data_IF_876465771710
#
_entry.id   IF_876465771710
#
_cell.length_a   1.000
_cell.length_b   1.000
_cell.length_c   1.000
_cell.angle_alpha   90.00
_cell.angle_beta   90.00
_cell.angle_gamma   90.00
#
_symmetry.space_group_name_H-M   'P 1'
#
loop_
_entity.id
_entity.type
_entity.pdbx_description
1 polymer ?
#
# COMPACT_ATOMS: atom_id res chain seq x y z
N UNK A 1 -3.20 4.61 -16.23
CA UNK A 1 -2.64 4.00 -15.16
C UNK A 1 -3.39 2.77 -15.04
N UNK A 2 -2.66 1.56 -15.54
CA UNK A 2 -3.41 0.53 -15.38
C UNK A 2 -3.51 -0.17 -14.59
N UNK A 3 -4.53 -0.21 -14.00
CA UNK A 3 -5.57 -0.43 -12.23
C UNK A 3 -5.24 -2.26 -12.68
N UNK A 4 -5.35 -2.73 -13.84
CA UNK A 4 -5.26 -3.94 -14.39
C UNK A 4 -4.31 -4.80 -13.96
N UNK A 5 -3.29 -4.39 -13.42
CA UNK A 5 -1.54 -5.21 -13.01
C UNK A 5 -1.84 -5.61 -11.52
N UNK A 6 -2.38 -5.18 -10.93
CA UNK A 6 -2.39 -5.25 -9.13
C UNK A 6 -3.09 -6.65 -9.26
N UNK A 7 -2.18 -7.85 -8.12
CA UNK A 7 -2.52 -8.71 -8.13
C UNK A 7 -2.76 -8.70 -6.80
N UNK A 8 -3.52 -9.39 -6.05
CA UNK A 8 -3.47 -9.80 -3.86
C UNK A 8 -2.67 -10.81 -4.29
N UNK A 9 -1.86 -11.18 -3.17
CA UNK A 9 -0.72 -11.39 -3.10
C UNK A 9 0.56 -10.92 -3.07
N UNK A 10 0.84 -10.02 -4.45
CA UNK A 10 1.88 -8.78 -5.03
C UNK A 10 2.29 -8.13 -4.07
N UNK A 11 3.23 -7.67 -3.37
CA UNK A 11 3.96 -6.75 -3.04
C UNK A 11 4.36 -5.31 -4.03
N UNK A 12 3.55 -4.34 -3.63
CA UNK A 12 4.25 -3.32 -4.37
C UNK A 12 4.41 -2.15 -4.30
N UNK A 13 4.98 -1.10 -4.61
CA UNK A 13 5.87 0.51 -3.78
C UNK A 13 4.50 1.44 -3.82
N UNK A 14 4.02 1.56 -2.77
CA UNK A 14 2.32 2.32 -2.92
C UNK A 14 3.48 3.63 -2.17
N UNK A 15 2.54 5.03 -2.40
CA UNK A 15 2.44 5.94 -1.44
C UNK A 15 1.21 6.38 -0.95
N UNK A 16 1.22 7.47 0.09
CA UNK A 16 -0.28 7.36 1.09
C UNK A 16 0.59 9.12 1.15
N UNK A 17 -0.62 9.88 1.80
CA UNK A 17 -0.49 10.75 1.79
C UNK A 17 -0.53 11.20 3.43
N UNK A 18 -0.85 9.97 4.42
CA UNK A 18 -1.02 9.60 5.65
C UNK A 18 0.96 9.71 6.05
N UNK A 19 1.32 8.93 5.18
CA UNK A 19 2.86 8.58 5.22
C UNK A 19 3.86 9.46 5.03
N UNK A 20 5.16 9.79 4.93
CA UNK A 20 6.10 10.87 4.56
C UNK A 20 7.15 10.07 3.83
N UNK A 21 7.14 9.07 3.48
CA UNK A 21 7.76 8.35 2.47
C UNK A 21 7.02 7.19 1.50
N UNK A 22 7.95 6.81 0.81
CA UNK A 22 7.45 5.70 -0.41
C UNK A 22 7.37 4.11 0.95
N UNK A 23 6.86 3.47 0.83
CA UNK A 23 6.47 2.10 1.61
C UNK A 23 6.02 1.31 0.51
N UNK A 24 6.84 -0.25 0.73
CA UNK A 24 6.50 -1.57 0.37
C UNK A 24 5.52 -2.47 0.18
N UNK A 25 4.21 -2.29 0.24
CA UNK A 25 2.81 -2.96 0.59
C UNK A 25 2.05 -4.33 -0.31
N UNK A 26 1.51 -5.36 0.67
CA UNK A 26 1.52 -6.25 -0.56
C UNK A 26 -0.02 -6.27 -0.12
N UNK A 27 -0.85 -6.42 -1.07
CA UNK A 27 -2.37 -6.60 -2.02
C UNK A 27 -2.71 -7.69 -0.91
N UNK A 28 -3.61 -7.59 -0.01
CA UNK A 28 -4.57 -8.35 0.62
C UNK A 28 -5.74 -8.48 0.32
N UNK A 29 -6.42 -7.62 -0.32
CA UNK A 29 -7.64 -7.31 -0.76
C UNK A 29 -7.45 -6.06 -1.82
N UNK A 30 -8.24 -6.36 -2.65
CA UNK A 30 -9.35 -5.58 -3.79
C UNK A 30 -10.56 -5.07 -3.56
N UNK A 31 -11.26 -3.92 -4.26
CA UNK A 31 -12.11 -3.03 -4.17
C UNK A 31 -12.05 -2.73 -5.39
N UNK A 32 -13.47 -1.80 -6.01
CA UNK A 32 -13.18 -1.24 -7.49
C UNK A 32 -12.35 -0.28 -7.39
N UNK A 33 -12.31 0.66 -6.96
CA UNK A 33 -10.67 1.55 -7.04
C UNK A 33 -9.55 1.53 -5.77
N UNK A 34 -9.82 0.88 -5.22
CA UNK A 34 -8.77 1.10 -3.85
C UNK A 34 -8.43 -0.88 -3.74
N UNK A 35 -7.19 -0.75 -3.13
CA UNK A 35 -6.85 -2.02 -2.55
C UNK A 35 -6.37 -2.00 -0.41
N UNK A 36 -6.89 -2.88 -0.01
CA UNK A 36 -6.36 -3.09 1.30
C UNK A 36 -5.05 -3.94 1.16
N UNK A 37 -4.15 -3.00 1.37
CA UNK A 37 -2.59 -3.33 1.58
C UNK A 37 -2.34 -3.61 3.11
N UNK A 38 -1.05 -4.59 3.08
CA UNK A 38 -0.43 -4.81 4.42
C UNK A 38 1.24 -4.71 4.19
N UNK A 39 1.49 -3.28 4.74
CA UNK A 39 2.47 -2.87 4.95
C UNK A 39 3.98 -3.59 4.79
N UNK A 40 4.64 -4.32 4.03
CA UNK A 40 6.02 -5.42 4.52
C UNK A 40 7.14 -4.78 4.82
N UNK A 41 7.64 -3.37 4.37
CA UNK A 41 8.62 -2.38 4.57
C UNK A 41 7.87 -0.86 4.33
N UNK A 42 8.83 -0.16 5.30
CA UNK A 42 8.02 1.23 5.75
C UNK A 42 9.39 1.44 6.00
N UNK A 43 9.94 3.26 6.15
CA UNK A 43 10.89 4.11 6.95
C UNK A 43 10.81 3.87 8.10
N UNK A 44 11.51 3.78 8.83
CA UNK A 44 11.68 4.29 10.42
C UNK A 44 11.15 5.18 11.04
N UNK A 45 10.88 6.60 10.05
CA UNK A 45 10.17 7.90 10.81
C UNK A 45 8.80 7.31 10.40
N UNK A 46 8.07 6.19 9.97
CA UNK A 46 6.24 5.73 9.52
C UNK A 46 5.79 5.06 10.81
N UNK A 47 7.50 4.51 11.53
CA UNK A 47 6.94 2.77 11.96
C UNK A 47 5.61 3.15 12.74
N UNK A 48 5.39 4.39 13.76
CA UNK A 48 4.87 4.47 15.23
C UNK A 48 3.25 4.78 14.00
N UNK A 49 3.09 4.88 12.74
CA UNK A 49 1.88 5.38 11.91
C UNK A 49 1.49 4.10 10.79
N UNK A 50 2.88 3.32 11.17
CA UNK A 50 2.11 2.03 10.19
C UNK A 50 2.24 1.34 10.92
N UNK A 51 2.47 1.08 12.29
CA UNK A 51 1.98 0.21 13.14
C UNK A 51 0.80 -0.29 13.30
N UNK A 52 -0.41 1.30 13.58
CA UNK A 52 -1.90 1.57 13.73
C UNK A 52 -2.07 1.46 12.15
N UNK A 53 -1.61 1.66 11.01
CA UNK A 53 -2.47 1.58 9.71
C UNK A 53 -2.10 0.01 9.29
N UNK A 54 -1.47 -0.65 9.87
CA UNK A 54 -1.11 -2.32 9.13
C UNK A 54 -2.27 -3.01 9.23
N UNK A 55 -2.60 -3.60 8.37
CA UNK A 55 -3.86 -4.28 8.58
C UNK A 55 -5.10 -3.84 7.80
N UNK A 56 -5.45 -2.36 8.62
CA UNK A 56 -6.08 -1.46 8.19
C UNK A 56 -6.04 -0.61 6.69
N UNK A 57 -4.67 -0.98 6.12
CA UNK A 57 -4.71 0.20 5.44
C UNK A 57 -5.13 0.01 3.61
N UNK A 58 -6.33 0.83 3.65
CA UNK A 58 -6.81 0.57 2.44
C UNK A 58 -5.88 2.16 1.57
N UNK A 59 -5.35 1.77 0.40
CA UNK A 59 -4.71 2.41 -0.43
C UNK A 59 -5.21 2.46 -2.06
N UNK A 60 -6.13 3.28 -2.24
CA UNK A 60 -6.28 4.18 -3.67
C UNK A 60 -5.08 3.27 -4.96
N UNK A 61 -5.74 2.66 -6.05
CA UNK A 61 -4.44 1.83 -7.05
C UNK A 61 -4.19 3.07 -7.81
N UNK A 62 -4.56 4.49 -7.87
CA UNK A 62 -3.43 5.33 -8.19
C UNK A 62 -2.05 6.07 -7.57
N UNK A 63 -2.54 5.28 -6.18
CA UNK A 63 -1.49 5.28 -5.28
C UNK A 63 0.05 3.97 -5.24
N UNK A 64 -0.63 3.11 -6.11
CA UNK A 64 0.30 1.85 -6.11
C UNK A 64 1.05 1.93 -7.30
N UNK A 65 2.46 1.55 -7.60
CA UNK A 65 3.15 1.58 -8.56
C UNK A 65 3.71 0.15 -8.37
N UNK A 66 4.19 -0.44 -10.02
CA UNK A 66 5.10 -1.47 -10.05
C UNK A 66 5.74 -1.64 -10.23
N UNK A 67 6.72 -2.45 -9.50
CA UNK A 67 8.59 -2.31 -9.79
C UNK A 67 8.77 -2.57 -10.65
#
# INVERSE_FOLDING_TARGET
MEADKIMIGETYRCTSPLLKGNFMAKVEKMYDLSALVEVDSFEVNDADKVEDLNGRLVVPFYCIDKI
#
